data_IF_320319797967
#
_entry.id   IF_320319797967
#
_cell.length_a   1.000
_cell.length_b   1.000
_cell.length_c   1.000
_cell.angle_alpha   90.00
_cell.angle_beta   90.00
_cell.angle_gamma   90.00
#
_symmetry.space_group_name_H-M   'P 1'
#
loop_
_entity.id
_entity.type
_entity.pdbx_description
1 polymer ?
#
# COMPACT_ATOMS: atom_id res chain seq x y z
N UNK A 1 12.83 21.43 35.91
CA UNK A 1 12.03 20.26 34.99
C UNK A 1 12.37 20.68 33.80
N UNK A 2 13.48 19.54 33.25
CA UNK A 2 13.96 19.89 31.65
C UNK A 2 12.79 19.24 30.78
N UNK A 3 12.04 19.46 29.88
CA UNK A 3 11.56 18.56 28.70
C UNK A 3 12.54 18.09 28.31
N UNK A 4 13.02 16.64 28.35
CA UNK A 4 13.85 16.42 27.44
C UNK A 4 13.05 16.08 26.10
N UNK A 5 12.75 16.80 24.92
CA UNK A 5 12.14 16.97 23.76
C UNK A 5 12.48 15.40 23.17
N UNK A 6 11.31 15.00 23.14
CA UNK A 6 11.63 13.48 22.49
C UNK A 6 12.05 13.58 20.88
N UNK A 7 12.78 13.46 20.64
CA UNK A 7 13.93 13.79 19.14
C UNK A 7 13.48 12.15 18.67
N UNK A 8 12.17 12.42 17.85
CA UNK A 8 12.38 11.78 16.59
C UNK A 8 13.28 11.20 15.92
N UNK A 9 13.93 10.26 16.24
CA UNK A 9 15.34 9.32 15.19
C UNK A 9 14.40 9.05 14.39
N UNK A 10 15.14 10.37 13.17
CA UNK A 10 14.93 10.26 11.84
C UNK A 10 15.38 8.58 11.44
N UNK A 11 14.63 7.98 11.11
CA UNK A 11 14.87 6.52 11.04
C UNK A 11 14.96 6.45 9.65
N UNK A 12 16.00 6.84 8.90
CA UNK A 12 16.75 6.77 7.40
C UNK A 12 16.66 5.54 6.76
N UNK A 13 15.48 5.42 5.75
CA UNK A 13 15.71 3.43 4.78
C UNK A 13 17.49 3.75 4.27
N UNK A 14 17.83 2.63 3.87
CA UNK A 14 18.77 2.36 2.89
C UNK A 14 18.36 2.69 1.77
N UNK A 15 18.80 2.96 0.55
CA UNK A 15 18.27 3.05 -0.94
C UNK A 15 17.82 1.68 -1.30
N UNK A 16 18.17 0.71 -0.70
CA UNK A 16 17.85 -0.72 -1.47
C UNK A 16 16.21 -1.02 -0.84
N UNK A 17 16.44 -0.59 0.91
CA UNK A 17 15.08 -0.44 1.46
C UNK A 17 13.96 0.12 0.63
N UNK A 18 14.26 1.54 0.38
CA UNK A 18 13.60 2.26 0.19
C UNK A 18 12.62 1.73 -1.36
N UNK A 19 13.66 1.25 -2.37
CA UNK A 19 13.51 0.66 -3.27
C UNK A 19 12.71 -0.44 -3.05
N UNK A 20 12.40 -0.97 -2.48
CA UNK A 20 11.94 -2.68 -2.37
C UNK A 20 10.13 -2.38 -1.51
N UNK A 21 10.64 -1.33 -0.26
CA UNK A 21 9.44 -0.40 -0.35
C UNK A 21 8.50 0.03 -1.40
N UNK A 22 8.86 0.45 -2.49
CA UNK A 22 8.53 1.70 -3.79
C UNK A 22 8.19 0.15 -4.71
N UNK A 23 8.52 -0.68 -4.60
CA UNK A 23 8.19 -2.02 -5.72
C UNK A 23 7.02 -2.60 -4.97
N UNK A 24 6.84 -2.97 -3.59
CA UNK A 24 6.01 -3.24 -2.92
C UNK A 24 4.80 -2.59 -3.21
N UNK A 25 4.82 -1.59 -3.25
CA UNK A 25 3.51 -0.40 -3.10
C UNK A 25 3.28 -0.76 -4.74
N UNK A 26 3.96 -0.63 -5.75
CA UNK A 26 3.49 -0.86 -7.50
C UNK A 26 2.45 -2.32 -7.24
N UNK A 27 3.75 -3.70 -6.20
CA UNK A 27 2.97 -4.64 -6.73
C UNK A 27 1.41 -4.62 -6.01
N UNK A 28 1.19 -4.35 -5.13
CA UNK A 28 -0.07 -4.16 -4.52
C UNK A 28 -1.10 -3.33 -5.55
N UNK A 29 -0.75 -2.43 -5.91
CA UNK A 29 -1.27 -1.80 -7.10
C UNK A 29 -2.12 -2.88 -8.18
N UNK A 30 -0.87 -3.43 -8.86
CA UNK A 30 -0.86 -4.27 -9.81
C UNK A 30 -2.23 -5.43 -9.42
N UNK A 31 -1.62 -6.08 -8.19
CA UNK A 31 -3.02 -7.25 -7.70
C UNK A 31 -3.95 -6.82 -7.37
N UNK A 32 -4.28 -5.33 -6.92
CA UNK A 32 -6.02 -5.08 -6.58
C UNK A 32 -6.50 -4.64 -7.81
N UNK A 33 -5.67 -4.18 -9.11
CA UNK A 33 -6.18 -3.72 -10.72
C UNK A 33 -6.39 -5.37 -11.50
N UNK A 34 -5.66 -6.63 -11.19
CA UNK A 34 -5.36 -7.85 -11.30
C UNK A 34 -7.13 -8.19 -10.69
N UNK A 35 -7.22 -8.37 -9.48
CA UNK A 35 -8.47 -8.71 -8.85
C UNK A 35 -9.77 -8.35 -8.99
N UNK A 36 -9.53 -6.81 -9.21
CA UNK A 36 -11.19 -6.01 -9.65
C UNK A 36 -11.19 -6.14 -11.23
N UNK A 37 -10.49 -6.21 -11.97
CA UNK A 37 -10.16 -6.70 -13.42
C UNK A 37 -11.22 -8.37 -13.73
N UNK A 38 -10.58 -9.48 -12.94
CA UNK A 38 -11.01 -10.57 -12.61
C UNK A 38 -12.33 -10.63 -12.03
N UNK A 39 -12.67 -9.67 -11.27
CA UNK A 39 -14.08 -9.70 -10.91
C UNK A 39 -15.71 -9.06 -11.74
N UNK A 40 -14.79 -8.05 -12.77
CA UNK A 40 -15.63 -7.52 -13.66
C UNK A 40 -15.83 -8.59 -15.17
N UNK A 41 -15.29 -9.65 -15.72
CA UNK A 41 -15.80 -10.91 -16.15
C UNK A 41 -16.76 -11.15 -16.92
N UNK A 42 -17.42 -11.24 -17.97
CA UNK A 42 -18.81 -11.63 -18.55
C UNK A 42 -19.29 -12.46 -17.62
N UNK A 43 -18.26 -13.62 -18.00
CA UNK A 43 -18.87 -15.21 -17.15
C UNK A 43 -18.29 -14.96 -15.66
N UNK A 44 -18.13 -14.11 -15.29
CA UNK A 44 -17.63 -13.84 -14.36
C UNK A 44 -18.18 -14.52 -13.13
N UNK A 45 -17.84 -14.25 -11.81
CA UNK A 45 -18.15 -15.38 -10.71
C UNK A 45 -19.41 -14.60 -9.91
N UNK A 46 -20.37 -15.43 -8.98
CA UNK A 46 -21.48 -14.57 -8.33
C UNK A 46 -21.27 -13.19 -7.81
N UNK A 47 -22.08 -12.41 -7.78
CA UNK A 47 -22.47 -11.06 -7.47
C UNK A 47 -21.41 -10.72 -5.43
N UNK A 48 -21.77 -11.68 -5.19
CA UNK A 48 -21.46 -11.73 -4.02
C UNK A 48 -19.86 -11.97 -3.83
N UNK A 49 -19.20 -12.72 -4.84
CA UNK A 49 -18.26 -13.21 -4.76
C UNK A 49 -17.05 -12.15 -5.50
N UNK A 50 -17.85 -11.30 -6.31
CA UNK A 50 -17.78 -10.27 -7.03
C UNK A 50 -17.52 -8.86 -6.03
N UNK A 51 -18.19 -8.76 -5.45
CA UNK A 51 -18.24 -8.11 -3.84
C UNK A 51 -16.82 -7.91 -3.02
N UNK A 52 -16.85 -9.39 -2.99
CA UNK A 52 -15.38 -9.91 -2.10
C UNK A 52 -14.35 -9.78 -2.53
N UNK A 53 -14.01 -9.84 -4.28
CA UNK A 53 -12.75 -9.68 -4.54
C UNK A 53 -12.71 -7.93 -4.59
N UNK A 54 -13.47 -7.39 -4.92
CA UNK A 54 -13.64 -6.06 -4.93
C UNK A 54 -13.40 -5.32 -3.62
N UNK A 55 -13.78 -6.04 -1.94
CA UNK A 55 -13.53 -5.99 -1.03
C UNK A 55 -12.02 -5.77 -0.98
N UNK A 56 -11.60 -6.52 -1.33
CA UNK A 56 -10.17 -7.50 -1.24
C UNK A 56 -9.09 -6.33 -1.91
N UNK A 57 -9.54 -5.86 -3.02
CA UNK A 57 -8.80 -5.00 -4.02
C UNK A 57 -8.56 -3.76 -3.49
N UNK A 58 -10.06 -3.24 -2.96
CA UNK A 58 -9.38 -2.08 -2.10
C UNK A 58 -8.54 -1.95 -0.79
N UNK A 59 -8.55 -3.34 0.07
CA UNK A 59 -7.80 -3.39 1.27
C UNK A 59 -6.03 -3.10 0.53
N UNK A 60 -6.03 -4.27 -0.84
CA UNK A 60 -4.56 -3.49 -1.38
C UNK A 60 -4.15 -2.53 -1.29
N UNK A 61 -5.45 -1.43 -2.29
CA UNK A 61 -5.15 -0.13 -2.51
C UNK A 61 -5.25 0.98 -1.16
N UNK A 62 -5.39 0.51 -0.09
CA UNK A 62 -5.48 1.24 1.15
C UNK A 62 -3.76 0.95 1.19
N UNK A 63 -3.52 -0.46 1.74
CA UNK A 63 -1.88 -1.00 1.72
C UNK A 63 -0.71 -0.08 1.07
N UNK A 64 -1.38 0.14 0.44
CA UNK A 64 -0.73 0.72 -0.90
C UNK A 64 -0.45 2.32 -0.34
N UNK A 65 -1.45 2.87 -0.15
CA UNK A 65 -1.74 3.98 0.35
C UNK A 65 -0.65 4.28 1.52
N UNK A 66 -1.15 3.68 2.33
CA UNK A 66 -0.24 3.84 3.16
C UNK A 66 1.52 3.72 3.34
N UNK A 67 1.86 2.57 2.55
CA UNK A 67 3.36 2.39 2.17
C UNK A 67 3.62 3.84 1.47
N UNK A 68 3.12 4.10 0.53
CA UNK A 68 2.96 5.58 -0.01
C UNK A 68 3.57 7.11 1.01
N UNK A 69 2.71 6.66 1.95
CA UNK A 69 2.95 7.64 2.42
C UNK A 69 3.93 7.61 3.68
N UNK A 70 4.13 6.66 3.95
CA UNK A 70 5.55 6.08 4.61
C UNK A 70 6.82 6.13 3.75
N UNK A 71 7.09 6.23 2.71
CA UNK A 71 7.50 6.94 1.63
C UNK A 71 8.08 7.95 1.55
N UNK A 72 6.82 9.00 1.56
CA UNK A 72 6.70 10.54 1.41
C UNK A 72 7.12 11.49 2.48
N UNK A 73 7.07 10.57 3.70
CA UNK A 73 7.69 10.84 4.75
C UNK A 73 9.17 11.11 5.13
N UNK A 74 9.78 9.67 4.60
CA UNK A 74 11.15 9.54 4.72
C UNK A 74 11.76 10.11 3.71
N UNK A 75 11.34 10.68 2.33
CA UNK A 75 12.00 11.41 1.62
C UNK A 75 11.91 12.72 1.94
N UNK A 76 10.66 13.58 2.66
CA UNK A 76 11.01 14.95 3.22
C UNK A 76 11.54 14.76 4.50
N UNK A 77 12.17 13.72 5.03
CA UNK A 77 13.50 14.10 6.28
C UNK A 77 15.01 13.81 5.99
#
# INVERSE_FOLDING_TARGET
MSRKSSASSAFRLSVDAYEALHALHDEMLRVADTIDSAASLPLGPSKAEQARRRALASVFRIWASQVRIGLDNVRSD
#
